data_IF_969584093120
#
_entry.id   IF_969584093120
#
_cell.length_a   1.000
_cell.length_b   1.000
_cell.length_c   1.000
_cell.angle_alpha   90.00
_cell.angle_beta   90.00
_cell.angle_gamma   90.00
#
_symmetry.space_group_name_H-M   'P 1'
#
loop_
_entity.id
_entity.type
_entity.pdbx_description
1 polymer ?
#
# COMPACT_ATOMS: atom_id res chain seq x y z
N UNK A 1 -13.46 -13.78 5.20
CA UNK A 1 -13.26 -13.46 3.53
C UNK A 1 -12.75 -12.07 3.86
N UNK A 2 -11.67 -11.15 3.06
CA UNK A 2 -11.06 -9.57 3.08
C UNK A 2 -11.18 -8.97 2.49
N UNK A 3 -12.16 -9.19 1.12
CA UNK A 3 -12.48 -8.54 -0.46
C UNK A 3 -13.02 -6.73 0.17
N UNK A 4 -14.21 -6.90 1.70
CA UNK A 4 -14.29 -6.03 1.52
C UNK A 4 -13.62 -4.68 2.40
N UNK A 5 -12.97 -5.62 2.77
CA UNK A 5 -11.17 -4.29 3.39
C UNK A 5 -10.71 -3.60 1.85
N UNK A 6 -10.64 -4.33 1.32
CA UNK A 6 -9.55 -4.19 0.22
C UNK A 6 -10.19 -3.71 -1.43
N UNK A 7 -10.84 -2.59 -1.39
CA UNK A 7 -10.95 -1.51 -2.28
C UNK A 7 -10.33 -0.55 -2.89
N UNK A 8 -10.69 -0.30 -4.21
CA UNK A 8 -9.72 0.93 -4.68
C UNK A 8 -9.92 1.95 -3.80
N UNK A 9 -11.36 2.29 -3.63
CA UNK A 9 -11.90 3.76 -3.02
C UNK A 9 -10.70 3.53 -0.95
N UNK A 10 -10.24 2.46 -0.83
CA UNK A 10 -9.40 1.80 0.43
C UNK A 10 -8.37 1.82 0.29
N UNK A 11 -7.95 2.20 -1.20
CA UNK A 11 -6.09 1.97 -1.19
C UNK A 11 -5.77 2.90 -0.64
N UNK A 12 -4.68 3.14 0.16
CA UNK A 12 -4.04 4.11 0.51
C UNK A 12 -2.09 3.51 0.53
N UNK A 13 -1.22 4.68 -0.28
CA UNK A 13 0.01 4.21 -0.79
C UNK A 13 0.46 3.55 0.79
N UNK A 14 0.57 4.38 1.62
CA UNK A 14 1.82 4.29 2.85
C UNK A 14 0.90 3.07 3.85
N UNK A 15 -0.13 3.15 4.15
CA UNK A 15 -0.54 2.81 5.23
C UNK A 15 -1.68 1.69 4.90
N UNK A 16 -2.11 1.56 3.46
CA UNK A 16 -3.43 0.22 3.31
C UNK A 16 -2.88 -0.30 1.69
N UNK A 17 -2.26 -0.73 1.39
CA UNK A 17 -1.87 -0.80 0.03
C UNK A 17 -1.77 -2.37 -0.39
N UNK A 18 -1.25 -3.22 -1.36
CA UNK A 18 -1.05 -4.31 -2.26
C UNK A 18 -0.38 -5.38 -0.96
N UNK A 19 0.75 -4.46 -0.04
CA UNK A 19 1.43 -5.41 0.59
C UNK A 19 0.60 -5.62 2.40
N UNK A 20 -0.14 -5.13 2.23
CA UNK A 20 -1.31 -5.22 4.19
C UNK A 20 -2.18 -6.38 3.09
N UNK A 21 -2.66 -6.16 1.91
CA UNK A 21 -3.91 -7.31 1.56
C UNK A 21 -2.75 -8.73 1.44
N UNK A 22 -1.37 -8.51 1.01
CA UNK A 22 -0.97 -10.00 0.93
C UNK A 22 -0.46 -10.40 2.09
N UNK A 23 0.18 -9.39 2.88
CA UNK A 23 -0.12 -9.77 4.31
C UNK A 23 -1.36 -10.92 5.06
N UNK A 24 -2.36 -9.55 5.08
CA UNK A 24 -3.55 -10.65 5.57
C UNK A 24 -4.12 -11.98 4.39
N UNK A 25 -4.24 -11.59 3.17
CA UNK A 25 -4.19 -12.82 2.17
C UNK A 25 -3.27 -14.00 2.58
N UNK A 26 -1.87 -14.19 3.05
CA UNK A 26 -0.83 -15.10 3.67
C UNK A 26 -1.09 -15.36 4.70
N UNK A 27 -2.00 -14.52 6.04
CA UNK A 27 -2.37 -15.20 6.75
C UNK A 27 -3.81 -15.99 7.24
N UNK A 28 -4.38 -15.84 6.26
CA UNK A 28 -5.47 -16.28 6.03
C UNK A 28 -5.43 -17.93 5.33
N UNK A 29 -4.61 -17.75 4.43
CA UNK A 29 -3.74 -18.93 3.72
C UNK A 29 -3.21 -19.91 4.39
N UNK A 30 -2.43 -19.65 4.40
CA UNK A 30 -1.12 -20.36 5.41
C UNK A 30 -0.90 -20.54 6.98
N UNK A 31 -1.92 -18.91 7.30
CA UNK A 31 -1.59 -18.98 8.86
C UNK A 31 -0.29 -18.38 9.31
N UNK A 32 0.41 -17.89 8.20
CA UNK A 32 1.68 -16.77 8.25
C UNK A 32 1.73 -15.80 7.56
N UNK A 33 1.75 -14.42 8.16
CA UNK A 33 2.19 -13.36 7.22
C UNK A 33 3.34 -13.51 6.13
N UNK A 34 3.21 -12.20 5.43
CA UNK A 34 4.89 -11.96 4.90
C UNK A 34 5.54 -10.86 5.86
N UNK A 35 6.77 -11.13 5.41
CA UNK A 35 7.87 -10.19 6.62
C UNK A 35 7.43 -9.18 6.62
N UNK A 36 7.54 -8.40 7.82
CA UNK A 36 7.27 -7.12 8.74
C UNK A 36 7.70 -6.05 7.47
N UNK A 37 8.84 -6.60 7.38
CA UNK A 37 9.77 -5.21 6.22
C UNK A 37 8.78 -5.07 4.99
N UNK A 38 8.41 -6.04 4.91
CA UNK A 38 7.50 -6.04 3.36
C UNK A 38 6.14 -4.62 3.21
N UNK A 39 5.46 -5.19 4.52
CA UNK A 39 3.86 -4.58 4.67
C UNK A 39 4.09 -3.34 5.56
N UNK A 40 5.23 -3.01 6.10
CA UNK A 40 5.71 -1.63 6.69
C UNK A 40 6.82 -0.59 5.99
N UNK A 41 6.97 -1.17 4.69
CA UNK A 41 7.98 -0.64 3.32
C UNK A 41 7.75 1.12 3.58
N UNK A 42 6.87 1.42 3.51
CA UNK A 42 6.46 3.06 2.89
C UNK A 42 6.86 3.56 4.19
N UNK A 43 6.48 2.91 5.35
CA UNK A 43 6.47 3.88 6.85
C UNK A 43 7.79 3.73 7.64
N UNK A 44 8.54 2.49 7.16
CA UNK A 44 10.33 2.26 7.42
C UNK A 44 10.60 3.53 6.50
N UNK A 45 10.54 3.56 5.35
CA UNK A 45 11.36 4.53 4.34
C UNK A 45 10.99 5.90 4.80
N UNK A 46 9.72 6.26 5.42
CA UNK A 46 9.59 7.69 5.88
C UNK A 46 9.75 8.10 7.36
N UNK A 47 10.33 6.82 8.32
CA UNK A 47 10.72 7.27 9.60
C UNK A 47 12.43 7.85 9.41
N UNK A 48 12.86 7.73 8.22
CA UNK A 48 13.96 8.39 8.06
C UNK A 48 14.36 9.70 7.59
N UNK A 49 14.73 10.83 7.61
CA UNK A 49 15.26 11.94 7.52
C UNK A 49 15.46 11.91 5.70
N UNK A 50 16.11 11.23 5.05
CA UNK A 50 16.12 10.82 3.79
C UNK A 50 14.69 10.60 3.15
N UNK A 51 13.80 9.52 3.59
CA UNK A 51 12.46 9.11 3.22
C UNK A 51 11.50 10.09 3.28
N UNK A 52 11.75 10.84 4.42
CA UNK A 52 11.07 12.36 4.36
C UNK A 52 10.98 12.83 3.07
N UNK A 53 11.61 13.13 2.43
CA UNK A 53 11.83 14.09 1.30
C UNK A 53 11.43 12.94 0.07
N UNK A 54 11.06 12.38 0.01
CA UNK A 54 10.23 11.52 -0.52
C UNK A 54 8.85 11.33 0.06
N UNK A 55 8.27 12.05 0.81
CA UNK A 55 6.77 11.99 0.82
C UNK A 55 6.07 12.86 0.01
N UNK A 56 6.21 14.14 -0.84
CA UNK A 56 5.59 14.54 -1.64
C UNK A 56 5.35 13.70 -2.70
N UNK A 57 6.82 12.87 -3.50
CA UNK A 57 6.47 11.95 -4.29
C UNK A 57 5.58 11.01 -4.29
N UNK A 58 5.64 10.13 -2.91
CA UNK A 58 4.84 9.10 -2.55
C UNK A 58 3.21 10.00 -3.03
N UNK A 59 3.06 10.84 -1.86
CA UNK A 59 1.73 11.81 -2.12
C UNK A 59 0.80 11.79 -3.12
N UNK A 60 1.90 12.55 -4.38
CA UNK A 60 1.19 12.50 -5.95
C UNK A 60 1.03 10.93 -6.29
N UNK A 61 1.49 10.09 -6.39
CA UNK A 61 1.78 8.57 -6.73
C UNK A 61 0.23 7.97 -6.29
N UNK A 62 -0.23 8.44 -4.73
CA UNK A 62 -0.93 7.62 -4.56
C UNK A 62 -2.32 8.58 -4.72
N UNK A 63 -2.14 9.86 -5.29
CA UNK A 63 -3.33 10.68 -6.06
C UNK A 63 -3.31 10.24 -7.49
N UNK A 64 -2.56 9.90 -8.32
CA UNK A 64 -2.61 8.94 -9.28
C UNK A 64 -3.24 7.89 -9.27
N UNK A 65 -3.17 7.10 -7.92
CA UNK A 65 -3.61 5.64 -7.88
C UNK A 65 -5.06 5.80 -7.97
N UNK A 66 -5.40 7.02 -6.94
CA UNK A 66 -7.11 7.28 -6.12
C UNK A 66 -7.40 7.86 -7.50
N UNK A 67 -6.87 8.86 -8.47
CA UNK A 67 -7.77 9.66 -9.76
C UNK A 67 -6.85 9.23 -11.26
N UNK A 68 -7.01 7.91 -11.43
CA UNK A 68 -6.11 7.66 -12.23
C UNK A 68 -6.54 8.46 -13.51
N UNK A 69 -5.55 8.39 -14.74
CA UNK A 69 -6.36 9.79 -16.14
C UNK A 69 -7.63 8.53 -16.61
N UNK A 70 -7.72 9.14 -17.78
CA UNK A 70 -8.63 8.43 -19.00
C UNK A 70 -7.99 7.49 -19.73
N UNK A 71 -8.64 6.12 -19.55
CA UNK A 71 -7.92 5.21 -20.13
C UNK A 71 -6.83 4.42 -19.35
N UNK A 72 -6.36 4.24 -18.30
CA UNK A 72 -5.46 3.88 -17.67
C UNK A 72 -5.73 2.53 -16.94
N UNK A 73 -7.44 2.34 -17.29
CA UNK A 73 -7.40 0.83 -17.54
C UNK A 73 -7.89 0.21 -18.30
N UNK A 74 -8.15 0.74 -19.49
CA UNK A 74 -8.28 0.28 -20.93
C UNK A 74 -7.50 -0.42 -21.97
#
# INVERSE_FOLDING_TARGET
DISHKYTPEKYDLINHNCNMFTNEAAEFLTGKGIGEKYYNQAKTLLETPAGQMFKPFLTQMQGNIQNPPPGFYY
#
